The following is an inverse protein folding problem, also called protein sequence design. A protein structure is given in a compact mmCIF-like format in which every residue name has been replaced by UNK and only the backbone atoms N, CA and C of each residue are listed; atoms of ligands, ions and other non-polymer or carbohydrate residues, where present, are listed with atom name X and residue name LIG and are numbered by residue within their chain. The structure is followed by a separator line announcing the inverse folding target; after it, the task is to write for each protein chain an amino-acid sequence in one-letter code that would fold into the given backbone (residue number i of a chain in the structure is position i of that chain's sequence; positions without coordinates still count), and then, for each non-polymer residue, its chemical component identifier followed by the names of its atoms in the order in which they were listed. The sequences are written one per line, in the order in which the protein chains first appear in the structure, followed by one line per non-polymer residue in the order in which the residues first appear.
data_IF_704740251253
#
_entry.id   IF_704740251253
#
_cell.length_a   1.000
_cell.length_b   1.000
_cell.length_c   1.000
_cell.angle_alpha   90.00
_cell.angle_beta   90.00
_cell.angle_gamma   90.00
#
_symmetry.space_group_name_H-M   'P 1'
#
loop_
_entity.id
_entity.type
_entity.pdbx_description
1 polymer ?
#
# COMPACT_ATOMS: atom_id res chain seq x y z
N UNK A 1 -17.94 6.60 22.69
CA UNK A 1 -16.35 6.45 22.22
C UNK A 1 -15.83 5.16 21.35
N UNK A 2 -16.03 5.48 20.06
CA UNK A 2 -15.50 4.08 19.17
C UNK A 2 -13.97 4.56 19.33
N UNK A 3 -13.95 3.10 19.65
CA UNK A 3 -12.31 2.61 19.70
C UNK A 3 -11.50 3.28 18.08
N UNK A 4 -10.72 4.01 18.30
CA UNK A 4 -9.80 4.45 17.81
C UNK A 4 -9.19 3.41 16.00
N UNK A 5 -9.82 2.72 15.29
CA UNK A 5 -9.05 2.00 14.75
C UNK A 5 -7.88 1.86 13.85
N UNK A 6 -6.90 1.66 14.27
CA UNK A 6 -5.47 2.11 13.27
C UNK A 6 -5.33 1.59 12.17
N UNK A 7 -6.27 0.79 11.28
CA UNK A 7 -6.42 0.18 10.54
C UNK A 7 -8.09 0.17 9.53
N UNK A 8 -8.13 -0.26 7.99
CA UNK A 8 -9.12 0.23 7.83
C UNK A 8 -10.42 -1.51 7.84
N UNK A 9 -11.39 -1.16 7.66
CA UNK A 9 -12.25 -2.12 8.12
C UNK A 9 -12.00 -3.12 6.51
N UNK A 10 -12.06 -4.71 6.80
CA UNK A 10 -12.06 -4.99 5.38
C UNK A 10 -12.99 -6.28 5.67
N UNK A 11 -14.31 -6.42 4.82
CA UNK A 11 -14.98 -8.00 5.35
C UNK A 11 -15.64 -8.27 3.59
N UNK A 12 -15.65 -9.86 3.85
CA UNK A 12 -16.88 -10.27 3.00
C UNK A 12 -18.58 -9.70 2.72
N UNK A 13 -18.75 -9.35 2.06
CA UNK A 13 -20.01 -8.96 1.66
C UNK A 13 -20.42 -9.27 0.27
N UNK A 14 -21.66 -9.93 0.13
CA UNK A 14 -22.29 -10.19 -1.00
C UNK A 14 -21.57 -11.10 -1.74
N UNK A 15 -20.40 -12.07 -1.36
CA UNK A 15 -19.64 -12.69 -1.87
C UNK A 15 -18.62 -12.17 -2.51
N UNK A 16 -18.32 -10.86 -2.37
CA UNK A 16 -17.28 -9.85 -2.22
C UNK A 16 -16.21 -9.36 -1.30
N UNK A 17 -15.37 -9.61 -1.42
CA UNK A 17 -14.31 -8.93 -0.52
C UNK A 17 -14.21 -7.78 -0.80
N UNK A 18 -14.37 -6.96 0.53
CA UNK A 18 -14.72 -5.16 0.31
C UNK A 18 -13.32 -4.60 1.64
N UNK A 19 -13.33 -3.28 1.30
CA UNK A 19 -12.38 -2.53 2.34
C UNK A 19 -13.01 -1.05 2.47
N UNK A 20 -13.41 -0.84 3.75
CA UNK A 20 -14.16 1.01 3.66
C UNK A 20 -12.62 1.76 3.84
N UNK A 21 -12.41 2.27 2.74
CA UNK A 21 -10.85 3.56 2.78
C UNK A 21 -11.14 4.78 3.73
N UNK A 22 -11.11 5.44 4.73
CA UNK A 22 -11.59 6.98 5.04
C UNK A 22 -11.14 7.94 3.95
N UNK A 23 -11.45 8.63 3.35
CA UNK A 23 -10.13 9.40 2.23
C UNK A 23 -10.13 10.88 3.23
N UNK A 24 -11.32 10.95 4.27
CA UNK A 24 -11.09 12.35 4.44
C UNK A 24 -10.50 12.85 5.57
N UNK A 25 -10.14 11.46 6.16
CA UNK A 25 -9.20 11.57 7.78
C UNK A 25 -7.58 12.20 7.70
N UNK A 26 -7.35 12.78 8.11
CA UNK A 26 -5.58 13.29 7.54
C UNK A 26 -4.34 12.66 8.41
N UNK A 27 -4.89 11.78 9.33
CA UNK A 27 -4.36 11.31 10.20
C UNK A 27 -3.80 9.80 10.30
N UNK A 28 -4.89 9.26 9.18
CA UNK A 28 -4.70 7.88 9.08
C UNK A 28 -3.75 7.41 7.78
N UNK A 29 -4.01 5.82 7.93
CA UNK A 29 -3.00 5.21 7.03
C UNK A 29 -3.36 5.40 5.62
N UNK A 30 -4.73 5.85 5.21
CA UNK A 30 -5.16 6.24 3.76
C UNK A 30 -5.23 7.90 3.76
N UNK A 31 -4.43 8.26 2.54
CA UNK A 31 -4.56 9.53 2.35
C UNK A 31 -4.96 9.68 0.65
N UNK A 32 -5.29 11.17 0.36
CA UNK A 32 -5.55 11.31 -0.97
C UNK A 32 -4.27 11.87 -1.69
N UNK A 33 -3.34 11.55 -2.64
CA UNK A 33 -2.75 12.07 -3.00
C UNK A 33 -3.02 12.61 -4.59
N UNK A 34 -2.25 13.60 -5.17
CA UNK A 34 -1.87 13.69 -6.53
C UNK A 34 -0.40 13.32 -7.29
N UNK A 35 -0.77 12.87 -8.14
CA UNK A 35 0.59 12.58 -8.83
C UNK A 35 0.86 13.15 -10.44
N UNK A 36 1.66 13.90 -10.07
CA UNK A 36 2.05 14.73 -11.62
C UNK A 36 3.46 14.11 -12.40
N UNK A 37 2.98 14.07 -14.04
CA UNK A 37 4.54 13.68 -14.54
C UNK A 37 4.77 14.02 -15.78
N UNK A 38 5.93 14.45 -15.34
CA UNK A 38 6.92 15.30 -16.22
C UNK A 38 8.01 15.18 -16.43
N UNK A 39 8.98 15.14 -17.98
CA UNK A 39 10.28 15.26 -17.75
C UNK A 39 10.84 13.74 -17.66
N UNK A 40 10.40 13.01 -16.73
CA UNK A 40 11.07 11.28 -16.11
C UNK A 40 10.46 11.91 -14.58
N UNK A 41 10.49 12.33 -14.07
CA UNK A 41 10.37 12.92 -12.72
C UNK A 41 8.09 12.93 -12.54
N UNK A 42 8.46 12.20 -11.14
CA UNK A 42 6.83 12.27 -10.86
C UNK A 42 6.75 12.78 -9.25
N UNK A 43 6.04 13.65 -8.97
CA UNK A 43 6.16 14.38 -7.57
C UNK A 43 4.78 14.24 -7.74
N UNK A 44 4.78 13.69 -6.03
CA UNK A 44 3.70 13.18 -5.24
C UNK A 44 2.92 14.21 -4.01
N UNK A 45 2.01 14.81 -4.49
CA UNK A 45 1.60 15.94 -3.35
C UNK A 45 0.12 15.32 -2.20
N UNK A 46 0.61 16.05 -1.75
CA UNK A 46 -1.16 15.45 -0.50
C UNK A 46 -2.09 16.64 -0.74
N UNK A 47 -3.33 15.88 -0.98
CA UNK A 47 -4.20 16.82 -1.62
C UNK A 47 -5.61 16.40 -0.29
N UNK A 48 -5.93 17.68 -0.19
CA UNK A 48 -6.59 17.71 1.11
C UNK A 48 -8.46 17.79 0.41
N UNK A 49 -9.01 16.77 0.67
CA UNK A 49 -10.13 16.62 -0.29
C UNK A 49 -11.16 17.03 -0.21
N UNK A 50 -11.77 17.87 0.92
CA UNK A 50 -12.57 18.59 1.39
C UNK A 50 -12.59 19.74 1.15
N UNK A 51 -11.39 20.35 0.93
CA UNK A 51 -11.23 21.96 0.57
C UNK A 51 -10.75 21.60 -1.22
N UNK A 52 -10.35 20.57 -1.90
CA UNK A 52 -10.12 20.70 -3.52
C UNK A 52 -10.74 20.03 -3.95
N UNK A 53 -10.82 19.85 -5.27
CA UNK A 53 -11.85 19.18 -6.42
C UNK A 53 -11.04 18.55 -6.75
N UNK A 54 -11.29 16.71 -6.96
CA UNK A 54 -10.52 16.00 -6.93
C UNK A 54 -10.83 15.65 -8.78
N UNK A 55 -9.54 14.60 -8.98
CA UNK A 55 -9.32 14.97 -10.63
C UNK A 55 -8.70 13.60 -10.86
N UNK A 56 -8.60 13.13 -12.42
CA UNK A 56 -8.03 11.82 -12.87
C UNK A 56 -6.73 11.64 -12.59
N UNK A 57 -6.36 12.60 -11.81
CA UNK A 57 -4.22 12.14 -11.45
C UNK A 57 -4.17 12.18 -10.08
N UNK A 58 -5.56 11.96 -9.26
CA UNK A 58 -5.48 11.51 -7.70
C UNK A 58 -5.76 10.12 -7.55
N UNK A 59 -5.33 9.81 -6.73
CA UNK A 59 -5.15 8.23 -6.00
C UNK A 59 -5.36 8.21 -4.33
N UNK A 60 -5.55 7.03 -3.79
CA UNK A 60 -6.12 6.52 -2.72
C UNK A 60 -4.57 5.76 -2.35
N UNK A 61 -3.49 6.96 -1.64
CA UNK A 61 -2.68 5.93 -0.95
C UNK A 61 -2.86 5.25 0.60
N UNK A 62 -2.70 4.01 0.03
CA UNK A 62 -2.69 3.16 1.80
C UNK A 62 -1.55 2.61 1.70
N UNK A 63 -1.19 2.85 3.28
CA UNK A 63 -0.12 1.81 3.97
C UNK A 63 -0.80 0.96 4.34
N UNK A 64 -0.82 -0.19 3.55
CA UNK A 64 -1.57 -1.64 3.93
C UNK A 64 -0.81 -2.03 4.96
N UNK A 65 -1.24 -2.61 5.80
CA UNK A 65 -0.50 -3.74 6.61
C UNK A 65 -1.61 -5.26 6.49
N UNK A 66 -0.88 -6.15 7.48
CA UNK A 66 -1.03 -7.71 7.22
C UNK A 66 -1.40 -8.20 8.55
N UNK A 67 -1.32 -8.11 9.69
CA UNK A 67 -1.55 -8.16 11.25
C UNK A 67 -1.11 -7.34 11.58
N UNK A 68 -1.58 -7.33 13.26
CA UNK A 68 -1.36 -6.47 14.49
C UNK A 68 -2.04 -7.21 15.56
N UNK A 69 -1.42 -7.01 16.81
CA UNK A 69 -1.63 -8.08 17.75
C UNK A 69 -2.22 -9.41 17.69
N UNK A 70 -0.96 -10.26 16.81
CA UNK A 70 -1.62 -11.95 16.59
C UNK A 70 -2.66 -11.88 15.35
N UNK A 71 -3.24 -10.68 15.42
CA UNK A 71 -4.58 -11.07 14.49
C UNK A 71 -4.52 -10.41 12.89
N UNK A 72 -5.07 -11.21 11.95
CA UNK A 72 -4.86 -10.89 10.67
C UNK A 72 -5.87 -9.00 10.44
N UNK A 73 -5.26 -8.56 10.00
CA UNK A 73 -6.12 -7.27 9.72
C UNK A 73 -6.15 -7.11 8.12
N UNK A 74 -6.21 -5.77 7.48
CA UNK A 74 -6.41 -5.25 6.14
C UNK A 74 -5.82 -6.57 4.99
N UNK A 75 -4.56 -6.40 4.23
CA UNK A 75 -4.35 -7.58 3.76
C UNK A 75 -4.33 -8.87 4.25
N UNK A 76 -4.09 -9.23 5.64
CA UNK A 76 -4.32 -10.39 5.91
C UNK A 76 -5.24 -11.06 6.01
N UNK A 77 -7.08 -10.41 6.26
CA UNK A 77 -7.59 -10.68 6.15
C UNK A 77 -8.41 -10.89 4.57
N UNK A 78 -7.77 -9.80 3.68
CA UNK A 78 -7.55 -9.56 2.62
C UNK A 78 -7.35 -11.23 1.94
N UNK A 79 -6.42 -11.75 1.81
CA UNK A 79 -5.49 -12.79 1.67
C UNK A 79 -6.84 -14.54 1.94
N UNK A 80 -7.10 -13.53 3.30
CA UNK A 80 -7.40 -15.25 4.20
C UNK A 80 -9.03 -15.55 3.40
N UNK A 81 -9.66 -13.90 3.09
CA UNK A 81 -10.99 -14.55 2.42
C UNK A 81 -10.74 -14.70 0.91
N UNK A 82 -10.26 -14.33 0.29
CA UNK A 82 -9.57 -14.64 -1.53
C UNK A 82 -9.23 -16.20 -1.07
N UNK A 83 -8.61 -16.97 -0.18
CA UNK A 83 -8.01 -17.96 -0.48
C UNK A 83 -9.36 -19.12 0.25
N UNK A 84 -10.08 -18.90 1.47
CA UNK A 84 -11.26 -20.16 1.40
C UNK A 84 -12.55 -19.69 0.13
N UNK A 85 -12.52 -18.67 -0.07
CA UNK A 85 -13.70 -18.37 -1.20
C UNK A 85 -13.23 -18.67 -2.30
N UNK A 86 -12.17 -19.05 -2.82
CA UNK A 86 -11.33 -19.92 -3.85
C UNK A 86 -11.07 -18.79 -5.01
N UNK A 87 -10.92 -17.62 -4.74
CA UNK A 87 -10.84 -16.66 -5.15
C UNK A 87 -8.96 -16.79 -6.00
N UNK A 88 -8.44 -17.28 -5.02
CA UNK A 88 -6.83 -17.73 -5.21
C UNK A 88 -6.73 -19.15 -4.67
N UNK A 89 -6.29 -19.66 -5.52
CA UNK A 89 -5.43 -21.31 -5.00
C UNK A 89 -4.55 -21.29 -4.67
N UNK A 90 -4.84 -21.99 -3.52
CA UNK A 90 -3.31 -22.59 -3.13
C UNK A 90 -2.00 -22.91 -4.05
N UNK A 91 -1.80 -22.82 -5.14
CA UNK A 91 -0.99 -23.29 -6.27
C UNK A 91 -0.71 -22.05 -6.45
N UNK A 92 -1.52 -21.64 -6.80
CA UNK A 92 -1.05 -20.21 -7.37
C UNK A 92 -0.28 -18.89 -5.91
N UNK A 93 -0.40 -19.26 -4.88
CA UNK A 93 -0.13 -19.07 -3.53
C UNK A 93 1.42 -19.32 -3.44
N UNK A 94 1.52 -20.49 -3.64
CA UNK A 94 2.75 -21.43 -3.56
C UNK A 94 3.26 -20.89 -4.40
N UNK A 95 3.48 -20.93 -5.81
CA UNK A 95 3.98 -20.76 -6.87
C UNK A 95 4.19 -19.12 -7.18
N UNK A 96 3.79 -17.90 -6.10
CA UNK A 96 4.16 -16.97 -6.16
C UNK A 96 5.16 -16.93 -5.03
N UNK A 97 5.10 -17.67 -3.95
CA UNK A 97 5.91 -18.03 -2.56
C UNK A 97 7.68 -18.66 -3.30
N UNK A 98 7.96 -19.58 -3.69
CA UNK A 98 8.73 -20.36 -4.30
C UNK A 98 9.46 -19.23 -5.13
N UNK A 99 8.79 -18.43 -6.30
CA UNK A 99 9.22 -17.76 -7.02
C UNK A 99 10.12 -16.56 -6.86
N UNK A 100 9.56 -16.20 -5.33
CA UNK A 100 10.09 -14.65 -4.85
C UNK A 100 10.62 -15.47 -3.53
N UNK A 101 10.11 -15.94 -2.78
CA UNK A 101 11.21 -16.43 -1.39
C UNK A 101 12.58 -16.79 -1.13
N UNK A 102 12.86 -16.90 -2.77
CA UNK A 102 14.38 -17.39 -2.36
C UNK A 102 15.09 -15.76 -2.87
N UNK A 103 14.44 -14.81 -3.26
CA UNK A 103 15.13 -13.87 -3.69
C UNK A 103 15.76 -13.04 -3.21
N UNK A 104 16.64 -12.07 -2.97
CA UNK A 104 17.22 -11.13 -2.21
C UNK A 104 15.92 -10.17 -1.72
N UNK A 105 15.78 -9.96 -0.82
CA UNK A 105 14.68 -8.39 0.10
C UNK A 105 15.03 -6.95 -0.41
N UNK A 106 14.27 -6.07 -0.12
CA UNK A 106 14.26 -4.76 -0.72
C UNK A 106 15.23 -4.07 0.38
N UNK A 107 14.93 -4.41 1.46
CA UNK A 107 15.66 -3.96 3.26
C UNK A 107 16.95 -4.19 2.93
N UNK A 108 17.25 -5.36 2.92
CA UNK A 108 18.49 -5.85 2.88
C UNK A 108 19.49 -5.60 1.69
N UNK A 109 19.13 -5.30 0.28
CA UNK A 109 19.48 -4.72 -1.17
C UNK A 109 19.96 -3.36 -1.21
N UNK A 110 18.71 -2.40 -0.94
CA UNK A 110 19.04 -0.74 -0.99
C UNK A 110 18.95 -0.17 0.04
N UNK A 111 19.55 0.36 -0.40
CA UNK A 111 20.00 1.82 1.01
C UNK A 111 19.15 3.17 0.74
N UNK A 112 19.05 3.88 1.35
CA UNK A 112 18.89 5.29 1.85
C UNK A 112 20.04 5.96 1.12
N UNK A 113 20.39 6.42 0.48
CA UNK A 113 21.78 7.51 0.18
C UNK A 113 21.59 9.46 -0.12
N UNK A 114 22.60 9.82 0.74
CA UNK A 114 22.71 11.55 0.48
C UNK A 114 23.57 11.32 -0.63
N UNK A 115 23.50 12.47 -1.34
CA UNK A 115 24.42 13.15 -2.45
C UNK A 115 24.81 14.24 -1.98
N UNK A 116 26.24 14.22 -1.97
CA UNK A 116 27.06 15.28 -1.23
C UNK A 116 27.63 16.21 -2.45
N UNK A 117 27.08 15.89 -3.88
CA UNK A 117 27.95 16.22 -5.22
C UNK A 117 27.64 17.99 -5.60
N UNK A 118 26.20 18.45 -5.36
CA UNK A 118 25.37 19.25 -6.04
C UNK A 118 25.78 20.44 -4.97
N UNK A 119 27.09 21.59 -4.94
CA UNK A 119 27.05 22.30 -4.02
C UNK A 119 26.48 23.96 -3.81
N UNK A 120 24.99 23.61 -3.85
CA UNK A 120 24.42 24.65 -4.37
C UNK A 120 24.13 24.67 -2.71
N UNK A 121 24.60 26.34 -2.35
CA UNK A 121 24.42 27.13 -1.09
C UNK A 121 23.10 27.55 -0.60
N UNK A 122 22.25 27.88 -0.11
CA UNK A 122 21.25 28.70 0.34
C UNK A 122 21.48 29.08 2.10
N UNK A 123 22.59 30.60 1.62
CA UNK A 123 23.15 30.95 2.64
C UNK A 123 24.53 30.54 3.21
N UNK A 124 24.31 29.81 4.59
CA UNK A 124 25.20 28.99 5.53
C UNK A 124 25.27 27.61 4.98
N UNK A 125 23.99 27.53 4.76
CA UNK A 125 22.83 26.17 4.55
C UNK A 125 23.86 25.12 2.89
N UNK A 126 24.73 24.55 3.38
CA UNK A 126 24.81 23.52 2.13
C UNK A 126 23.65 22.68 1.61
N UNK A 127 23.06 22.73 0.74
CA UNK A 127 22.00 21.71 0.40
C UNK A 127 22.51 20.07 -0.42
N UNK A 128 21.71 19.38 0.38
CA UNK A 128 21.62 17.87 -0.05
C UNK A 128 20.62 17.24 -0.16
N UNK A 129 20.86 16.17 -0.95
CA UNK A 129 19.85 15.64 -1.75
C UNK A 129 19.98 13.91 -0.99
N UNK A 130 18.71 13.59 -0.36
CA UNK A 130 18.33 12.35 0.04
C UNK A 130 17.49 11.50 -0.96
N UNK A 131 18.28 10.28 -1.95
CA UNK A 131 17.26 9.46 -2.56
C UNK A 131 16.65 8.15 -1.81
N UNK A 132 15.80 7.96 -2.11
CA UNK A 132 15.44 6.59 -1.40
C UNK A 132 14.75 5.84 -2.92
N UNK A 133 15.08 4.58 -2.38
CA UNK A 133 14.89 3.97 -3.77
C UNK A 133 13.46 3.32 -3.39
N UNK A 134 12.72 2.67 -3.95
CA UNK A 134 11.46 2.37 -4.13
C UNK A 134 11.00 1.47 -5.46
N UNK A 135 10.89 0.76 -4.74
CA UNK A 135 10.20 -0.71 -6.14
C UNK A 135 8.31 -0.63 -6.12
N UNK A 136 8.43 -0.29 -7.47
CA UNK A 136 6.89 -0.22 -8.19
C UNK A 136 6.24 -1.22 -8.62
N UNK A 137 5.34 -2.10 -8.45
CA UNK A 137 4.69 -2.71 -9.56
C UNK A 137 3.33 -2.18 -9.81
N UNK A 138 3.14 -2.04 -11.19
CA UNK A 138 2.14 -1.42 -11.78
C UNK A 138 0.95 -2.47 -12.06
N UNK A 139 -0.21 -2.03 -11.93
CA UNK A 139 -1.78 -2.84 -12.28
C UNK A 139 -2.27 -2.57 -13.48
N UNK A 140 -2.93 -3.43 -14.14
CA UNK A 140 -4.01 -3.50 -15.12
C UNK A 140 -5.19 -2.28 -15.65
N UNK A 141 -5.75 -2.23 -14.09
CA UNK A 141 -6.73 -0.77 -13.78
C UNK A 141 -6.29 0.51 -13.07
N UNK A 142 -4.74 1.13 -13.66
CA UNK A 142 -4.32 2.08 -13.09
C UNK A 142 -3.72 1.92 -11.74
N UNK A 143 -4.12 1.12 -11.29
CA UNK A 143 -3.19 0.95 -9.55
C UNK A 143 -2.33 0.94 -9.43
N UNK A 144 -1.62 0.82 -8.60
CA UNK A 144 0.10 0.25 -8.53
C UNK A 144 0.30 0.44 -6.97
N UNK A 145 1.63 -1.24 -6.64
CA UNK A 145 1.98 -0.87 -5.10
C UNK A 145 3.60 -0.91 -5.19
N UNK A 146 3.83 0.49 -4.36
CA UNK A 146 5.02 1.09 -3.99
C UNK A 146 5.06 0.10 -2.77
N UNK A 147 6.86 0.01 -2.79
CA UNK A 147 7.68 -0.64 -1.38
C UNK A 147 8.86 0.33 -1.40
N UNK A 148 8.82 1.20 -0.28
CA UNK A 148 9.31 2.38 0.32
C UNK A 148 10.52 2.29 1.42
N UNK A 149 11.83 2.93 1.40
CA UNK A 149 12.44 2.19 2.57
C UNK A 149 12.17 3.53 3.31
N UNK A 150 11.95 3.49 4.51
CA UNK A 150 12.07 4.55 5.56
C UNK A 150 12.86 4.36 7.19
N UNK A 151 13.49 5.32 7.20
CA UNK A 151 13.63 5.01 8.81
C UNK A 151 13.35 4.37 9.96
N UNK A 152 13.41 3.79 10.83
CA UNK A 152 12.74 3.29 11.54
C UNK A 152 12.72 4.15 12.76
N UNK A 153 11.57 4.77 13.67
CA UNK A 153 11.19 5.57 14.01
C UNK A 153 11.62 5.71 15.63
N UNK A 154 11.79 4.12 16.38
CA UNK A 154 12.22 3.67 17.41
C UNK A 154 13.16 2.49 17.84
N UNK A 155 14.08 1.97 16.61
CA UNK A 155 14.92 0.77 16.53
C UNK A 155 15.82 1.70 15.65
N UNK A 156 17.08 0.96 15.39
CA UNK A 156 18.27 1.54 14.38
C UNK A 156 18.04 0.55 12.96
N UNK A 157 18.30 1.13 11.94
CA UNK A 157 18.08 0.76 10.44
C UNK A 157 16.98 1.32 10.07
N UNK A 158 16.53 0.53 8.53
CA UNK A 158 15.29 1.11 7.60
C UNK A 158 14.53 -0.10 7.91
N UNK A 159 13.40 0.63 7.58
CA UNK A 159 12.07 -0.73 7.12
C UNK A 159 11.18 -0.52 6.35
N UNK A 160 11.09 -1.04 5.62
CA UNK A 160 10.39 -1.58 3.99
C UNK A 160 8.79 -1.10 4.47
N UNK A 161 7.86 -0.17 3.79
CA UNK A 161 6.40 0.19 4.23
C UNK A 161 6.47 0.21 2.71
N UNK A 162 4.82 -0.88 2.80
CA UNK A 162 3.94 -1.23 1.45
C UNK A 162 2.96 -0.35 1.33
N UNK A 163 2.67 0.06 -0.30
CA UNK A 163 1.32 0.87 -0.09
C UNK A 163 0.82 0.40 -1.59
N UNK A 164 -0.73 0.67 -1.62
CA UNK A 164 -0.90 0.37 -2.46
C UNK A 164 -1.36 1.79 -2.98
N UNK A 165 -2.02 2.18 -4.47
CA UNK A 165 -1.94 3.44 -4.88
C UNK A 165 -3.56 3.23 -5.79
N UNK A 166 -4.28 3.17 -5.62
CA UNK A 166 -5.75 3.44 -6.26
C UNK A 166 -6.08 4.36 -6.77
N UNK A 167 -6.08 4.38 -8.09
CA UNK A 167 -6.81 5.69 -9.00
C UNK A 167 -8.25 6.30 -8.39
N UNK A 168 -8.44 7.19 -7.99
CA UNK A 168 -10.21 7.68 -7.75
C UNK A 168 -11.48 7.30 -8.43
N UNK A 169 -10.54 7.17 -9.77
CA UNK A 169 -11.95 6.62 -10.86
C UNK A 169 -11.51 4.87 -11.59
N UNK A 170 -11.12 4.43 -10.56
CA UNK A 170 -11.10 3.11 -10.50
C UNK A 170 -12.56 2.17 -10.47
N UNK A 171 -12.07 1.70 -11.45
CA UNK A 171 -13.26 0.37 -11.23
C UNK A 171 -13.67 -0.09 -10.03
N UNK A 172 -12.47 -0.27 -9.76
CA UNK A 172 -12.50 -1.10 -8.46
C UNK A 172 -13.13 -0.20 -6.63
N UNK A 173 -13.40 0.64 -7.44
CA UNK A 173 -13.29 2.21 -6.21
C UNK A 173 -15.13 2.32 -6.70
N UNK A 174 -16.02 1.74 -5.06
CA UNK A 174 -17.37 2.03 -5.38
C UNK A 174 -17.75 3.43 -4.25
N UNK A 175 -17.74 4.38 -4.65
CA UNK A 175 -18.32 5.77 -3.94
C UNK A 175 -20.03 5.65 -3.97
N UNK A 176 -20.66 6.17 -3.19
CA UNK A 176 -21.66 6.87 -3.40
C UNK A 176 -22.16 7.51 -4.14
N UNK A 177 -20.94 8.31 -4.41
CA UNK A 177 -21.59 9.73 -5.58
C UNK A 177 -19.88 9.62 -6.28
N UNK A 178 -19.56 9.73 -7.75
CA UNK A 178 -18.63 9.75 -8.39
C UNK A 178 -17.28 10.87 -7.63
N UNK A 179 -16.19 10.41 -7.43
CA UNK A 179 -15.11 11.23 -6.70
C UNK A 179 -14.70 12.12 -7.33
N UNK A 180 -14.62 12.02 -8.76
CA UNK A 180 -14.44 12.84 -9.97
C UNK A 180 -14.75 13.83 -10.22
N UNK A 181 -14.47 15.78 -9.91
CA UNK A 181 -14.78 16.89 -10.48
C UNK A 181 -15.61 17.17 -9.24
N UNK A 182 -15.98 16.38 -8.05
CA UNK A 182 -15.95 16.97 -6.67
C UNK A 182 -15.36 17.40 -5.70
N UNK A 183 -15.89 17.84 -4.34
CA UNK A 183 -14.57 18.27 -2.75
C UNK A 183 -15.53 16.50 -2.50
N UNK A 184 -15.01 16.04 -1.79
CA UNK A 184 -15.25 15.24 -0.30
C UNK A 184 -16.06 15.66 0.12
N UNK A 185 -16.84 14.82 1.09
CA UNK A 185 -17.98 14.97 2.09
C UNK A 185 -17.09 14.78 3.21
N UNK A 186 -17.82 15.36 4.64
CA UNK A 186 -17.04 15.40 5.64
C UNK A 186 -17.52 14.00 6.27
N UNK A 187 -15.93 13.11 6.57
CA UNK A 187 -16.00 12.02 6.93
C UNK A 187 -16.35 10.82 6.14
N UNK A 188 -16.58 11.01 4.55
CA UNK A 188 -16.59 10.56 3.31
C UNK A 188 -15.87 8.97 3.66
N UNK A 189 -16.00 7.57 2.77
CA UNK A 189 -15.24 6.98 2.98
C UNK A 189 -15.84 6.20 1.50
N UNK A 190 -14.78 5.57 1.07
CA UNK A 190 -15.20 4.74 -0.51
C UNK A 190 -15.14 3.23 -0.28
N UNK A 191 -15.63 2.46 -1.28
CA UNK A 191 -15.75 1.31 -0.56
C UNK A 191 -14.64 0.81 -2.22
N UNK A 192 -13.33 0.23 -1.64
CA UNK A 192 -12.70 -0.82 -2.44
C UNK A 192 -12.79 -2.11 -2.58
N UNK A 193 -12.82 -3.03 -3.67
CA UNK A 193 -13.31 -3.95 -3.93
C UNK A 193 -11.71 -4.60 -4.74
N UNK A 194 -11.06 -5.10 -3.74
CA UNK A 194 -9.59 -5.92 -4.00
C UNK A 194 -9.92 -7.10 -5.93
N UNK A 195 -9.53 -7.11 -6.44
CA UNK A 195 -9.54 -8.19 -7.76
C UNK A 195 -8.10 -8.58 -7.31
N UNK A 196 -8.39 -10.04 -7.78
CA UNK A 196 -7.37 -10.76 -7.86
C UNK A 196 -5.74 -10.39 -7.98
N UNK A 197 -5.30 -9.82 -8.90
CA UNK A 197 -3.89 -9.25 -9.18
C UNK A 197 -4.19 -7.97 -8.06
N UNK A 198 -4.27 -7.69 -7.57
CA UNK A 198 -4.28 -6.58 -6.45
C UNK A 198 -3.56 -7.43 -5.28
N UNK A 199 -4.43 -8.38 -5.07
CA UNK A 199 -4.43 -9.86 -3.89
C UNK A 199 -2.42 -10.19 -3.66
N UNK A 200 -2.72 -10.56 -4.94
CA UNK A 200 -1.63 -11.52 -5.77
C UNK A 200 0.25 -10.63 -5.98
N UNK A 201 -0.64 -9.29 -6.16
CA UNK A 201 0.88 -8.22 -6.28
C UNK A 201 0.85 -8.16 -4.61
N UNK A 202 0.29 -7.55 -3.98
CA UNK A 202 0.65 -7.23 -2.63
C UNK A 202 0.78 -8.83 -1.84
N UNK A 203 0.86 -9.56 -2.24
CA UNK A 203 1.52 -11.09 -1.81
C UNK A 203 2.71 -11.02 -2.06
N UNK A 204 3.40 -10.74 -3.56
CA UNK A 204 4.48 -10.47 -3.60
C UNK A 204 5.36 -9.26 -2.86
N UNK A 205 5.01 -8.14 -3.12
CA UNK A 205 5.20 -6.81 -2.28
C UNK A 205 5.81 -7.37 -0.70
N UNK A 206 4.99 -7.88 -0.21
CA UNK A 206 5.17 -8.36 1.51
C UNK A 206 6.45 -9.64 1.34
N UNK A 207 6.48 -10.69 0.26
CA UNK A 207 7.42 -11.43 0.27
C UNK A 207 8.91 -10.79 0.16
N UNK A 208 8.78 -9.64 -1.03
CA UNK A 208 9.86 -9.22 -1.18
C UNK A 208 10.64 -7.85 -0.78
N UNK A 209 9.58 -7.05 0.16
CA UNK A 209 9.82 -6.49 1.30
C UNK A 209 11.26 -6.46 2.30
N UNK A 210 11.18 -7.09 3.39
CA UNK A 210 12.19 -7.44 3.88
C UNK A 210 12.18 -8.96 4.34
N UNK A 211 12.72 -9.97 5.46
CA UNK A 211 13.14 -11.00 5.44
C UNK A 211 11.75 -11.27 6.60
N UNK A 212 11.33 -9.77 7.39
CA UNK A 212 10.57 -9.93 8.45
C UNK A 212 8.96 -10.18 8.01
N UNK A 213 8.88 -9.19 7.05
CA UNK A 213 7.58 -9.73 5.93
C UNK A 213 7.64 -10.79 5.76
N UNK A 214 8.74 -11.12 4.79
CA UNK A 214 8.65 -12.96 3.91
C UNK A 214 7.94 -13.68 5.46
N UNK A 215 8.68 -13.79 6.74
CA UNK A 215 8.33 -14.85 7.27
C UNK A 215 6.97 -14.71 8.33
N UNK A 216 6.52 -13.30 8.54
CA UNK A 216 5.12 -12.95 8.98
C UNK A 216 4.23 -14.00 7.52
N UNK A 217 4.18 -13.87 6.66
CA UNK A 217 3.53 -14.26 5.58
C UNK A 217 3.59 -15.13 5.70
N UNK A 218 4.41 -16.05 5.62
CA UNK A 218 4.93 -17.33 5.65
C UNK A 218 3.78 -18.12 6.84
N UNK A 219 4.03 -17.38 8.03
CA UNK A 219 3.30 -17.65 9.13
C UNK A 219 1.64 -17.91 8.88
N UNK A 220 1.49 -16.77 7.85
CA UNK A 220 0.06 -16.47 8.26
C UNK A 220 -0.41 -17.98 7.22
N UNK A 221 0.47 -18.02 6.36
CA UNK A 221 -0.28 -18.92 5.14
C UNK A 221 0.02 -20.63 5.79
N UNK A 222 0.87 -20.77 6.56
CA UNK A 222 0.68 -21.77 7.79
C UNK A 222 -0.18 -22.18 9.00
N UNK A 223 0.14 -21.35 9.27
CA UNK A 223 -0.84 -21.15 10.63
C UNK A 223 -2.44 -20.66 10.35
N UNK A 224 -2.64 -19.69 9.83
CA UNK A 224 -3.98 -19.37 9.64
C UNK A 224 -4.56 -19.73 8.48
N UNK A 225 -4.18 -20.08 7.56
CA UNK A 225 -4.23 -20.66 6.09
C UNK A 225 -4.37 -21.79 5.78
N UNK A 226 -3.48 -22.77 6.48
CA UNK A 226 -3.15 -24.14 6.57
C UNK A 226 -2.65 -24.15 5.11
N UNK A 227 -1.91 -23.72 4.21
CA UNK A 227 -1.24 -23.39 3.00
C UNK A 227 0.12 -24.24 3.61
N UNK A 228 1.04 -24.89 3.01
CA UNK A 228 1.90 -25.33 2.98
C UNK A 228 3.23 -25.32 1.64
N UNK A 229 3.98 -24.28 1.59
CA UNK A 229 4.48 -24.11 0.32
C UNK A 229 6.15 -24.61 0.28
#
# INVERSE_FOLDING_TARGET
MMSDRQYCECVLADSEVLCKLPITLPTSKVRVKRITRKNNIEEIEPVPPRSEILTVNDYIEWQISYAFDNNLIEFGLILKEFYTNGYLKEDEICNIFRKIGNMPTFEENYRIQRNMKDFSQLDEFVLIYEKTPILRLPMHDGSFIDIVLRHKQRAVGNQAMVYIYIPINSESLKPEEPLLGRKAFRGETVMWYPRKEHVSGLLKAFLIASLKHRKDIENILMNNLSIKC
#
